data_IF_262035350775
#
_entry.id   IF_262035350775
#
_cell.length_a   1.000
_cell.length_b   1.000
_cell.length_c   1.000
_cell.angle_alpha   90.00
_cell.angle_beta   90.00
_cell.angle_gamma   90.00
#
_symmetry.space_group_name_H-M   'P 1'
#
loop_
_entity.id
_entity.type
_entity.pdbx_description
1 polymer ?
#
# COMPACT_ATOMS: atom_id res chain seq x y z
N UNK A 1 -7.82 -21.20 -4.76
CA UNK A 1 -5.95 -21.09 -4.84
C UNK A 1 -5.80 -20.53 -6.13
N UNK A 2 -5.11 -19.45 -6.01
CA UNK A 2 -4.62 -18.96 -7.45
C UNK A 2 -3.60 -18.95 -7.77
N UNK A 3 -3.04 -18.89 -9.30
CA UNK A 3 -1.83 -18.65 -9.35
C UNK A 3 -1.22 -17.91 -9.49
N UNK A 4 0.44 -17.60 -10.48
CA UNK A 4 1.08 -16.19 -10.15
C UNK A 4 0.25 -15.45 -11.36
N UNK A 5 -0.14 -15.71 -12.26
CA UNK A 5 -0.83 -15.22 -13.76
C UNK A 5 -2.29 -14.51 -13.57
N UNK A 6 -2.77 -14.94 -12.28
CA UNK A 6 -3.98 -14.37 -11.47
C UNK A 6 -3.68 -13.26 -10.82
N UNK A 7 -2.51 -12.90 -10.49
CA UNK A 7 -2.47 -11.74 -9.75
C UNK A 7 -2.80 -10.11 -10.19
N UNK A 8 -2.78 -10.32 -11.62
CA UNK A 8 -3.54 -9.25 -12.11
C UNK A 8 -4.79 -8.77 -11.85
N UNK A 9 -5.56 -10.11 -11.91
CA UNK A 9 -7.00 -9.74 -11.59
C UNK A 9 -7.91 -9.99 -10.22
N UNK A 10 -6.47 -10.42 -9.02
CA UNK A 10 -6.33 -10.31 -7.76
C UNK A 10 -6.40 -8.67 -7.26
N UNK A 11 -4.86 -8.48 -7.57
CA UNK A 11 -4.72 -6.91 -7.07
C UNK A 11 -5.64 -6.09 -7.40
N UNK A 12 -5.56 -5.98 -8.89
CA UNK A 12 -6.61 -5.31 -9.59
C UNK A 12 -8.62 -5.10 -9.22
N UNK A 13 -8.75 -5.82 -8.44
CA UNK A 13 -9.94 -6.50 -7.70
C UNK A 13 -10.21 -6.00 -6.22
N UNK A 14 -8.78 -5.45 -5.71
CA UNK A 14 -8.79 -5.00 -4.35
C UNK A 14 -8.99 -3.72 -4.39
N UNK A 15 -10.13 -3.37 -3.36
CA UNK A 15 -10.37 -1.57 -2.75
C UNK A 15 -9.19 -1.22 -1.99
N UNK A 16 -8.56 -1.81 -1.21
CA UNK A 16 -6.89 -1.60 -0.24
C UNK A 16 -6.45 -2.84 -0.04
N UNK A 17 -5.00 -2.80 -0.43
CA UNK A 17 -4.18 -3.58 -0.33
C UNK A 17 -3.74 -3.62 1.81
N UNK A 18 -3.60 -4.18 2.97
CA UNK A 18 -3.42 -4.09 4.35
C UNK A 18 -1.40 -4.53 4.56
N UNK A 19 -0.79 -4.46 4.57
CA UNK A 19 1.00 -5.18 4.60
C UNK A 19 1.13 -4.67 5.91
N UNK A 20 0.59 -5.54 7.36
CA UNK A 20 0.36 -5.03 8.42
C UNK A 20 1.93 -5.39 9.17
N UNK A 21 2.94 -5.41 8.52
CA UNK A 21 4.21 -6.41 8.30
C UNK A 21 4.65 -5.92 10.46
N UNK A 22 5.03 -6.73 11.32
CA UNK A 22 5.06 -6.68 12.65
C UNK A 22 6.80 -5.87 12.91
N UNK A 23 7.58 -7.03 11.94
CA UNK A 23 8.81 -6.70 12.02
C UNK A 23 9.21 -5.71 11.16
N UNK A 24 10.82 -5.51 11.24
CA UNK A 24 11.45 -4.94 9.97
C UNK A 24 11.00 -5.60 8.38
N UNK A 25 10.64 -4.78 7.64
CA UNK A 25 10.23 -5.18 6.12
C UNK A 25 11.23 -4.47 5.41
N UNK A 26 11.91 -4.78 4.69
CA UNK A 26 13.20 -3.69 4.18
C UNK A 26 12.43 -3.41 2.78
N UNK A 27 11.68 -3.90 1.95
CA UNK A 27 11.72 -3.25 0.14
C UNK A 27 10.02 -3.04 0.59
N UNK A 28 9.22 -4.06 0.90
CA UNK A 28 7.72 -3.59 0.83
C UNK A 28 7.33 -4.59 -0.44
N UNK A 29 7.78 -5.14 -0.88
CA UNK A 29 7.19 -5.68 -2.69
C UNK A 29 5.83 -5.46 -2.79
N UNK A 30 5.57 -6.64 -2.18
CA UNK A 30 3.53 -6.72 -2.52
C UNK A 30 2.89 -5.57 -1.93
N UNK A 31 3.49 -4.34 -1.11
CA UNK A 31 2.66 -3.02 -1.06
C UNK A 31 2.96 -2.12 -2.50
N UNK A 32 3.81 -2.31 -2.86
CA UNK A 32 4.59 -2.18 -4.29
C UNK A 32 3.88 -2.22 -5.74
N UNK A 33 3.15 -3.79 -5.77
CA UNK A 33 2.81 -4.38 -6.57
C UNK A 33 0.99 -3.85 -6.59
N UNK A 34 0.69 -4.05 -5.15
CA UNK A 34 -0.49 -3.32 -5.37
C UNK A 34 -1.03 -2.03 -5.86
N UNK A 35 0.44 -1.35 -5.43
CA UNK A 35 0.18 0.36 -6.01
C UNK A 35 0.30 0.57 -7.37
N UNK A 36 1.15 -0.52 -8.10
CA UNK A 36 1.14 -0.82 -9.69
C UNK A 36 -0.01 -0.72 -10.30
N UNK A 37 -1.06 -1.66 -9.57
CA UNK A 37 -1.97 -1.82 -9.74
C UNK A 37 -3.44 -0.71 -9.82
N UNK A 38 -3.02 0.12 -8.84
CA UNK A 38 -3.82 1.46 -8.54
C UNK A 38 -4.41 1.11 -7.40
N UNK A 39 -4.20 0.01 -6.63
CA UNK A 39 -4.41 -0.05 -5.35
C UNK A 39 -3.97 0.90 -3.83
N UNK A 40 -4.74 1.84 -3.09
CA UNK A 40 -3.95 2.00 -2.31
C UNK A 40 -4.01 1.03 -0.62
N UNK A 41 -3.10 1.10 -0.25
CA UNK A 41 -2.11 0.78 0.89
C UNK A 41 -2.23 0.91 2.18
N UNK A 42 -2.30 0.21 3.18
CA UNK A 42 -2.30 -0.14 5.07
C UNK A 42 -0.95 -0.31 4.83
N UNK A 43 -0.07 0.18 5.13
CA UNK A 43 1.41 -0.22 5.72
C UNK A 43 1.76 0.11 7.29
N UNK A 44 2.61 -1.03 7.58
CA UNK A 44 3.40 -0.31 9.06
C UNK A 44 4.59 0.36 9.11
N UNK A 45 4.55 1.41 9.66
CA UNK A 45 6.18 2.29 9.69
C UNK A 45 6.78 1.64 9.61
N UNK A 46 7.22 0.26 9.85
CA UNK A 46 8.18 -0.61 9.81
C UNK A 46 9.06 -0.80 8.60
N UNK A 47 7.98 -1.14 7.70
CA UNK A 47 8.07 -1.16 6.07
C UNK A 47 8.75 -0.54 5.32
N UNK A 48 9.84 -0.66 4.47
CA UNK A 48 10.82 0.16 3.71
C UNK A 48 9.85 0.92 2.71
N UNK A 49 8.81 0.26 2.53
CA UNK A 49 7.73 1.20 1.74
C UNK A 49 7.10 2.30 1.75
N UNK A 50 6.74 2.39 3.46
CA UNK A 50 6.59 3.18 4.51
C UNK A 50 7.11 4.82 3.69
N UNK A 51 8.20 5.24 3.18
CA UNK A 51 8.71 5.87 2.63
C UNK A 51 8.21 6.52 1.25
N UNK A 52 7.41 5.96 0.49
CA UNK A 52 6.15 5.98 -0.79
C UNK A 52 5.14 6.27 -0.24
N UNK A 53 4.24 6.12 1.42
CA UNK A 53 3.14 5.94 1.18
C UNK A 53 2.84 7.29 1.94
N UNK A 54 2.04 8.32 1.68
CA UNK A 54 1.65 9.91 1.85
C UNK A 54 0.43 9.44 2.36
N UNK A 55 0.11 9.72 3.74
CA UNK A 55 -0.88 9.12 4.36
C UNK A 55 -2.43 9.69 4.15
N UNK A 56 -3.48 9.20 4.05
CA UNK A 56 -4.37 9.98 3.15
C UNK A 56 -4.43 10.37 1.71
N UNK A 57 -3.73 10.61 0.67
CA UNK A 57 -3.30 10.81 -0.28
C UNK A 57 -3.05 9.28 -1.09
N UNK A 58 -2.40 8.02 -1.07
CA UNK A 58 -1.75 7.24 -1.63
C UNK A 58 -2.06 5.79 -0.93
N UNK A 59 -2.26 6.03 0.52
CA UNK A 59 -2.07 5.08 1.12
C UNK A 59 -2.60 5.16 2.74
N UNK A 60 -1.98 4.97 3.48
CA UNK A 60 -1.51 4.91 4.82
C UNK A 60 -0.78 4.56 6.10
N UNK A 61 -0.35 4.90 6.55
CA UNK A 61 1.25 4.45 7.49
C UNK A 61 0.79 4.37 9.01
N UNK A 62 0.99 3.13 9.55
CA UNK A 62 0.38 2.97 10.70
C UNK A 62 1.46 1.98 11.47
N UNK A 63 1.18 2.71 13.06
CA UNK A 63 2.44 1.74 13.85
C UNK A 63 1.89 0.34 13.46
N UNK A 64 2.76 -0.65 13.71
CA UNK A 64 2.91 -2.11 14.10
C UNK A 64 1.79 -2.48 15.23
N UNK A 65 0.91 -2.50 15.28
CA UNK A 65 -0.28 -2.25 16.72
C UNK A 65 -1.89 -2.51 16.08
N UNK A 66 -2.23 -3.61 17.02
CA UNK A 66 -3.44 -3.60 16.32
C UNK A 66 -4.56 -2.55 16.59
N UNK A 67 -4.30 -1.73 17.28
CA UNK A 67 -4.83 -1.00 17.54
C UNK A 67 -5.37 0.46 16.34
N UNK A 68 -3.50 0.94 16.06
CA UNK A 68 -3.36 1.54 14.75
C UNK A 68 -3.81 1.26 13.60
N UNK A 69 -4.11 -0.30 13.35
CA UNK A 69 -4.54 -0.68 12.25
C UNK A 69 -5.77 -1.04 12.05
N UNK A 70 -6.76 -1.26 13.63
CA UNK A 70 -8.04 -1.48 13.35
C UNK A 70 -8.38 0.15 13.16
N UNK A 71 -7.88 1.13 13.80
CA UNK A 71 -8.37 2.69 13.31
C UNK A 71 -8.24 3.32 12.04
N UNK A 72 -7.05 2.99 11.26
CA UNK A 72 -7.34 2.97 9.87
C UNK A 72 -8.36 2.28 9.10
N UNK A 73 -8.52 0.96 9.49
CA UNK A 73 -9.20 0.00 8.34
C UNK A 73 -11.27 1.07 9.13
N UNK A 74 -11.31 1.55 10.54
CA UNK A 74 -11.86 2.25 10.21
C UNK A 74 -12.76 3.45 9.90
N UNK A 75 -11.40 4.36 9.80
CA UNK A 75 -11.42 5.77 8.91
C UNK A 75 -11.90 5.46 7.28
N UNK A 76 -11.40 4.11 6.57
CA UNK A 76 -11.99 3.82 5.29
C UNK A 76 -13.10 3.45 4.74
N UNK A 77 -13.77 2.40 6.26
CA UNK A 77 -14.64 1.86 6.17
C UNK A 77 -16.36 3.39 6.50
N UNK A 78 -15.62 4.27 7.51
CA UNK A 78 -16.57 5.32 7.68
C UNK A 78 -16.46 6.36 6.51
N UNK A 79 -15.35 6.64 5.43
CA UNK A 79 -15.65 7.28 4.31
C UNK A 79 -14.93 6.50 2.94
N UNK A 80 -15.74 5.64 2.33
CA UNK A 80 -14.97 4.47 1.10
C UNK A 80 -14.96 5.44 -0.13
N UNK A 81 -15.12 6.86 0.09
CA UNK A 81 -15.00 8.00 -0.89
C UNK A 81 -13.53 7.95 -1.16
N UNK A 82 -12.60 8.08 -0.04
CA UNK A 82 -11.58 8.48 0.47
C UNK A 82 -10.79 7.27 -0.58
N UNK A 83 -11.04 5.78 -0.28
CA UNK A 83 -10.01 4.81 -0.92
C UNK A 83 -10.38 5.03 -2.67
N UNK A 84 -11.29 5.56 -3.32
CA UNK A 84 -11.25 5.70 -4.58
C UNK A 84 -10.59 7.28 -5.18
N UNK A 85 -10.55 8.00 -4.28
CA UNK A 85 -9.78 8.92 -4.15
C UNK A 85 -8.08 9.11 -3.84
N UNK A 86 -7.97 8.12 -3.10
CA UNK A 86 -6.26 7.52 -3.42
C UNK A 86 -6.46 6.84 -4.73
N UNK A 87 -6.89 5.90 -4.91
CA UNK A 87 -6.58 4.85 -6.36
C UNK A 87 -6.78 5.82 -7.08
N UNK A 88 -7.42 6.65 -7.64
CA UNK A 88 -7.21 7.86 -9.10
C UNK A 88 -5.55 9.16 -8.72
N UNK A 89 -5.06 9.05 -7.48
CA UNK A 89 -3.92 9.74 -6.98
C UNK A 89 -2.84 8.68 -7.59
N UNK A 90 -2.79 7.33 -7.43
CA UNK A 90 -2.07 6.37 -7.84
C UNK A 90 -1.77 5.95 -9.19
N UNK A 91 -3.25 6.13 -9.79
CA UNK A 91 -3.06 6.07 -11.10
C UNK A 91 -2.34 6.67 -11.79
N UNK A 92 -2.24 8.48 -11.34
CA UNK A 92 -1.95 9.19 -12.00
C UNK A 92 -0.83 9.54 -11.52
N UNK A 93 -0.47 9.31 -10.35
CA UNK A 93 0.83 10.22 -9.63
C UNK A 93 2.45 9.28 -9.58
N UNK A 94 1.66 7.96 -9.27
CA UNK A 94 2.65 7.04 -8.65
C UNK A 94 3.50 6.80 -9.55
N UNK A 95 4.77 6.68 -9.48
CA UNK A 95 5.26 5.84 -9.99
C UNK A 95 6.91 4.68 -9.13
N UNK A 96 6.54 3.34 -9.28
CA UNK A 96 7.11 2.53 -8.72
C UNK A 96 8.62 2.45 -9.02
N UNK A 97 9.35 3.12 -8.00
CA UNK A 97 11.14 3.02 -8.27
C UNK A 97 11.49 1.40 -8.81
N UNK A 98 12.21 1.87 -10.03
CA UNK A 98 13.03 0.30 -10.20
C UNK A 98 13.85 -0.05 -8.92
N UNK A 99 14.37 -1.18 -9.28
CA UNK A 99 15.10 -1.82 -7.86
C UNK A 99 16.95 -0.84 -8.36
N UNK A 100 16.96 -0.47 -8.65
CA UNK A 100 18.22 0.44 -9.29
C UNK A 100 18.08 1.73 -8.77
N UNK A 101 16.88 2.59 -9.26
CA UNK A 101 16.55 4.00 -8.11
C UNK A 101 16.51 3.72 -6.55
N UNK A 102 16.13 2.56 -6.34
CA UNK A 102 16.03 2.34 -4.79
C UNK A 102 16.86 2.08 -3.93
N UNK A 103 18.33 1.42 -4.79
CA UNK A 103 19.61 0.84 -4.52
C UNK A 103 20.37 2.51 -4.18
N UNK A 104 19.83 3.64 -5.36
CA UNK A 104 20.56 4.61 -5.53
C UNK A 104 20.65 5.72 -4.01
N UNK A 105 19.19 5.62 -3.58
CA UNK A 105 18.95 6.93 -2.69
C UNK A 105 19.47 6.10 -0.77
N UNK A 106 19.78 4.48 -0.95
CA UNK A 106 20.38 4.23 0.01
C UNK A 106 21.96 4.68 0.90
#
# INVERSE_FOLDING_TARGET
SYVYDDLPEVMGGLDVLIVPSIHIETFGFTALEGMSFGVPVIVSASAGVADLVEDGHNGMVVEPTIRALARAIERLVERPRTVAEMSRVICRDFHVPTMHEHAEDL
#
